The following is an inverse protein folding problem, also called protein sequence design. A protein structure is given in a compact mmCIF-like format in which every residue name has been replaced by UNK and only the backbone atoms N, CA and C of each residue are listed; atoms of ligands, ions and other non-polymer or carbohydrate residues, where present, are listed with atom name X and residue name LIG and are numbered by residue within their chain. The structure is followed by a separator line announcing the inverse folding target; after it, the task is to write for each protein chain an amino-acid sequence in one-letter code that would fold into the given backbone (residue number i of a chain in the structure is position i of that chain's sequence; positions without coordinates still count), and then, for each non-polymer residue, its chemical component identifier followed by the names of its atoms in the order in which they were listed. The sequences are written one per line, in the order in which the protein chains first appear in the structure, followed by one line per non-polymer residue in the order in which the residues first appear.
data_IF_368201132322
#
_entry.id   IF_368201132322
#
_cell.length_a   1.000
_cell.length_b   1.000
_cell.length_c   1.000
_cell.angle_alpha   90.00
_cell.angle_beta   90.00
_cell.angle_gamma   90.00
#
_symmetry.space_group_name_H-M   'P 1'
#
loop_
_entity.id
_entity.type
_entity.pdbx_description
1 polymer ?
#
# COMPACT_ATOMS: atom_id res chain seq x y z
N UNK A 1 3.55 11.36 17.00
CA UNK A 1 4.09 10.16 17.40
C UNK A 1 3.29 9.46 16.11
N UNK A 2 3.37 8.16 15.97
CA UNK A 2 3.06 7.22 14.42
C UNK A 2 1.94 7.18 14.24
N UNK A 3 0.86 7.32 16.24
CA UNK A 3 -0.47 7.34 16.06
C UNK A 3 -1.03 9.24 15.56
N UNK A 4 -0.69 9.57 15.77
CA UNK A 4 -1.14 11.48 15.06
C UNK A 4 -0.45 11.46 13.84
N UNK A 5 0.42 10.49 12.73
CA UNK A 5 0.42 10.28 11.27
C UNK A 5 -1.26 9.50 10.97
N UNK A 6 -1.06 8.78 11.58
CA UNK A 6 -2.38 7.83 11.30
C UNK A 6 -3.25 8.15 10.85
N UNK A 7 -3.95 8.96 12.28
CA UNK A 7 -5.35 9.98 12.68
C UNK A 7 -5.33 10.34 11.46
N UNK A 8 -4.27 11.57 10.90
CA UNK A 8 -4.48 12.39 9.79
C UNK A 8 -4.87 11.38 8.72
N UNK A 9 -3.84 10.32 8.41
CA UNK A 9 -4.45 9.70 7.45
C UNK A 9 -5.84 9.31 6.86
N UNK A 10 -6.45 8.92 8.41
CA UNK A 10 -8.18 8.26 8.75
C UNK A 10 -8.73 9.23 8.59
N UNK A 11 -8.95 10.48 8.83
CA UNK A 11 -9.81 11.57 9.29
C UNK A 11 -9.73 12.22 7.36
N UNK A 12 -8.54 12.04 6.49
CA UNK A 12 -8.84 11.85 4.81
C UNK A 12 -9.21 10.96 4.32
N UNK A 13 -9.22 9.73 4.70
CA UNK A 13 -9.74 8.75 3.47
C UNK A 13 -10.81 7.60 4.34
N UNK A 14 -11.17 8.09 5.61
CA UNK A 14 -11.66 7.18 6.53
C UNK A 14 -10.82 6.02 7.55
N UNK A 15 -12.00 5.48 8.21
CA UNK A 15 -11.06 4.83 8.92
C UNK A 15 -10.82 3.19 8.23
N UNK A 16 -9.92 2.49 8.06
CA UNK A 16 -9.68 1.40 7.82
C UNK A 16 -10.33 0.55 8.27
N UNK A 17 -10.88 -1.17 7.94
CA UNK A 17 -11.65 -2.05 8.79
C UNK A 17 -10.23 -2.52 8.94
N UNK A 18 -8.88 -2.82 8.58
CA UNK A 18 -7.77 -3.33 9.15
C UNK A 18 -6.48 -2.26 8.60
N UNK A 19 -5.54 -2.54 9.71
CA UNK A 19 -4.53 -1.81 9.46
C UNK A 19 -3.26 -3.30 9.92
N UNK A 20 -2.06 -3.47 8.87
CA UNK A 20 -1.33 -4.65 9.08
C UNK A 20 0.01 -3.44 9.03
N UNK A 21 1.14 -4.22 10.40
CA UNK A 21 2.00 -3.68 10.46
C UNK A 21 3.24 -4.54 10.96
N UNK A 22 4.42 -4.36 10.86
CA UNK A 22 5.65 -4.82 11.58
C UNK A 22 5.14 -5.46 13.22
N UNK A 23 5.90 -5.82 14.09
CA UNK A 23 5.85 -5.92 15.32
C UNK A 23 6.64 -5.20 15.83
N UNK A 24 7.06 -3.92 15.18
CA UNK A 24 7.93 -2.86 15.50
C UNK A 24 7.50 -2.14 16.84
N UNK A 25 8.29 -1.51 18.11
CA UNK A 25 8.07 -1.18 18.94
C UNK A 25 6.64 0.03 19.19
N UNK A 26 6.71 0.92 18.20
CA UNK A 26 6.00 1.71 17.77
C UNK A 26 4.37 1.40 17.57
N UNK A 27 4.34 0.35 17.04
CA UNK A 27 2.78 -0.38 16.58
C UNK A 27 2.54 -1.35 17.88
N UNK A 28 3.34 -1.95 18.44
CA UNK A 28 3.38 -3.03 19.59
C UNK A 28 2.84 -2.61 20.94
N UNK A 29 2.48 -1.16 20.35
CA UNK A 29 2.95 -0.67 22.12
C UNK A 29 1.03 -0.43 23.08
N UNK A 30 1.07 -0.24 24.45
CA UNK A 30 -0.32 -0.26 24.68
C UNK A 30 -1.14 0.72 24.08
N UNK A 31 -0.49 1.84 24.27
CA UNK A 31 -0.93 3.18 23.10
C UNK A 31 -1.59 3.08 21.87
N UNK A 32 -0.74 2.36 21.36
CA UNK A 32 -1.52 1.56 19.58
C UNK A 32 -2.49 0.77 19.75
N UNK A 33 -2.88 -0.30 20.73
CA UNK A 33 -3.69 -0.76 21.03
C UNK A 33 -4.73 -0.64 21.46
N UNK A 34 -4.69 0.67 22.48
CA UNK A 34 -6.10 1.96 22.63
C UNK A 34 -6.37 2.12 21.90
N UNK A 35 -5.65 2.42 20.52
CA UNK A 35 -5.93 3.40 19.67
C UNK A 35 -6.86 2.69 18.68
N UNK A 36 -6.25 1.25 18.27
CA UNK A 36 -7.01 0.53 16.96
C UNK A 36 -8.33 0.24 18.24
N UNK A 37 -8.22 0.22 19.20
CA UNK A 37 -9.68 -0.13 20.05
C UNK A 37 -10.67 0.84 19.84
N UNK A 38 -10.29 1.64 20.01
CA UNK A 38 -10.96 3.27 20.41
C UNK A 38 -11.36 3.94 18.54
N UNK A 39 -10.71 3.27 17.80
CA UNK A 39 -10.89 3.79 16.41
C UNK A 39 -11.40 2.67 15.69
N UNK A 40 -11.88 1.19 16.45
CA UNK A 40 -12.77 0.54 15.81
C UNK A 40 -11.84 0.05 14.54
N UNK A 41 -10.43 -0.28 14.54
CA UNK A 41 -9.93 -0.77 13.48
C UNK A 41 -9.33 -2.12 14.10
N UNK A 42 -9.48 -3.40 12.91
CA UNK A 42 -8.18 -4.62 13.68
C UNK A 42 -7.11 -4.16 13.49
N UNK A 43 -6.32 -4.47 14.47
CA UNK A 43 -4.62 -4.19 13.75
C UNK A 43 -4.02 -5.73 13.72
N UNK A 44 -3.66 -5.70 12.44
CA UNK A 44 -3.20 -7.04 12.84
C UNK A 44 -1.69 -7.13 12.77
N UNK A 45 -0.34 -7.73 13.15
CA UNK A 45 0.73 -7.51 13.12
C UNK A 45 1.36 -8.86 12.58
N UNK A 46 2.38 -8.54 11.45
CA UNK A 46 2.99 -9.35 10.70
C UNK A 46 4.34 -9.77 11.43
N UNK A 47 4.12 -11.53 11.33
CA UNK A 47 5.77 -11.83 11.64
C UNK A 47 6.53 -11.44 10.61
N UNK A 48 8.23 -11.30 11.19
CA UNK A 48 9.14 -11.30 10.63
C UNK A 48 9.50 -12.29 9.33
N UNK A 49 8.81 -13.47 10.05
CA UNK A 49 8.02 -14.44 8.94
C UNK A 49 7.20 -14.46 7.59
N UNK A 50 6.54 -13.14 7.90
CA UNK A 50 4.98 -12.58 6.95
C UNK A 50 5.72 -11.45 5.91
N UNK A 51 7.28 -11.78 4.92
CA UNK A 51 7.62 -10.86 4.45
C UNK A 51 6.90 -9.78 3.49
N UNK A 52 5.73 -10.42 2.56
CA UNK A 52 4.39 -10.21 1.42
C UNK A 52 3.85 -8.74 2.09
N UNK A 53 3.68 -9.14 3.44
CA UNK A 53 2.68 -7.84 4.04
C UNK A 53 3.55 -6.94 4.36
N UNK A 54 4.39 -6.75 4.94
CA UNK A 54 5.41 -5.49 4.56
C UNK A 54 6.76 -5.27 3.40
N UNK A 55 6.68 -6.37 2.81
CA UNK A 55 7.02 -6.02 1.20
C UNK A 55 6.44 -5.21 0.67
N UNK A 56 5.05 -4.80 0.42
CA UNK A 56 4.38 -3.99 -0.05
C UNK A 56 4.48 -2.69 0.65
N UNK A 57 4.66 -1.95 1.52
CA UNK A 57 5.34 -1.09 2.71
C UNK A 57 6.69 -0.69 2.06
N UNK A 58 7.11 -1.56 2.48
CA UNK A 58 8.71 -1.26 2.03
C UNK A 58 8.95 -0.74 0.49
N UNK A 59 8.04 -1.70 -0.43
CA UNK A 59 8.16 -1.34 -2.03
C UNK A 59 7.53 0.67 -1.90
N UNK A 60 7.23 0.32 -1.64
CA UNK A 60 6.10 1.77 -1.70
C UNK A 60 6.90 3.36 -0.47
N UNK A 61 7.63 2.90 0.06
CA UNK A 61 8.69 4.12 0.46
C UNK A 61 10.11 3.66 -0.33
N UNK A 62 10.14 2.69 -0.79
CA UNK A 62 11.25 2.79 -1.96
C UNK A 62 11.03 3.91 -3.27
N UNK A 63 9.91 3.28 -3.39
CA UNK A 63 9.19 3.96 -4.89
C UNK A 63 9.04 5.70 -4.34
N UNK A 64 8.64 6.23 -3.08
CA UNK A 64 8.58 7.37 -2.58
C UNK A 64 9.96 8.21 -2.60
N UNK A 65 10.91 7.51 -1.75
CA UNK A 65 12.41 7.56 -1.68
C UNK A 65 12.80 8.34 -3.11
N UNK A 66 12.70 7.35 -4.00
CA UNK A 66 13.07 7.04 -5.46
C UNK A 66 12.75 8.49 -6.45
N UNK A 67 11.35 8.76 -5.82
CA UNK A 67 10.51 10.16 -6.55
C UNK A 67 10.93 10.81 -5.66
N UNK A 68 11.35 11.35 -4.58
CA UNK A 68 12.09 12.05 -3.84
C UNK A 68 12.97 12.81 -4.04
N UNK A 69 13.90 11.90 -4.58
CA UNK A 69 15.47 11.71 -5.20
C UNK A 69 15.36 12.32 -6.69
N UNK A 70 14.59 12.41 -7.50
CA UNK A 70 14.65 12.31 -8.81
C UNK A 70 14.19 13.44 -8.41
N UNK A 71 13.04 14.18 -8.14
CA UNK A 71 12.87 15.26 -7.72
C UNK A 71 14.06 16.73 -7.37
N UNK A 72 14.48 15.98 -6.76
CA UNK A 72 15.17 17.18 -5.67
C UNK A 72 16.79 17.05 -6.82
N UNK A 73 17.41 16.21 -7.67
CA UNK A 73 18.38 16.54 -8.98
C UNK A 73 17.87 17.41 -10.07
N UNK A 74 16.41 16.82 -10.38
CA UNK A 74 15.37 17.88 -11.41
C UNK A 74 15.34 19.05 -11.13
N UNK A 75 15.67 19.09 -9.61
CA UNK A 75 15.21 20.71 -8.72
C UNK A 75 13.31 21.06 -9.02
N UNK A 76 12.74 19.81 -9.14
CA UNK A 76 11.21 19.78 -9.56
C UNK A 76 10.57 19.41 -7.76
N UNK A 77 9.81 19.92 -7.60
CA UNK A 77 8.80 20.01 -6.35
C UNK A 77 8.43 18.56 -6.06
N UNK A 78 8.71 17.35 -5.25
CA UNK A 78 8.53 16.74 -4.49
C UNK A 78 7.05 15.92 -4.35
N UNK A 79 6.06 17.12 -4.44
CA UNK A 79 4.87 16.51 -4.12
C UNK A 79 4.10 17.06 -5.05
N UNK A 80 4.46 17.85 -6.63
CA UNK A 80 4.22 17.21 -7.69
C UNK A 80 4.01 15.98 -7.94
N UNK A 81 5.82 15.15 -7.91
CA UNK A 81 6.13 14.39 -8.60
C UNK A 81 5.34 12.97 -7.80
N UNK A 82 5.21 13.43 -6.05
CA UNK A 82 4.06 12.12 -6.00
C UNK A 82 2.79 12.04 -6.15
N UNK A 83 2.44 13.45 -6.19
CA UNK A 83 0.77 13.50 -7.55
C UNK A 83 0.95 12.87 -8.62
N UNK A 84 1.48 13.66 -9.55
CA UNK A 84 2.02 12.56 -10.72
C UNK A 84 1.77 11.58 -10.60
N UNK A 85 3.15 10.41 -10.05
CA UNK A 85 2.95 9.25 -9.61
C UNK A 85 1.48 8.56 -9.49
N UNK A 86 0.70 9.09 -8.60
CA UNK A 86 -0.72 8.92 -8.15
C UNK A 86 -1.66 8.68 -9.19
N UNK A 87 -1.40 9.42 -10.12
CA UNK A 87 -2.24 9.86 -11.51
C UNK A 87 -1.62 8.72 -12.36
N UNK A 88 -0.53 8.62 -12.29
CA UNK A 88 -0.10 7.03 -13.66
C UNK A 88 -0.29 5.66 -13.36
N UNK A 89 -0.88 5.11 -14.14
CA UNK A 89 -1.82 4.01 -13.89
C UNK A 89 -0.31 2.73 -13.61
N UNK A 90 -0.50 2.16 -12.94
CA UNK A 90 0.45 0.96 -12.37
C UNK A 90 0.73 0.12 -13.25
N UNK A 91 1.75 -0.42 -13.32
CA UNK A 91 1.81 -1.86 -13.85
C UNK A 91 1.17 -3.02 -13.50
N UNK A 92 0.19 -3.40 -14.76
CA UNK A 92 -1.24 -4.58 -14.68
C UNK A 92 -2.13 -4.10 -14.08
N UNK A 93 -2.51 -2.29 -14.04
CA UNK A 93 -3.80 -1.98 -14.31
C UNK A 93 -4.07 -1.06 -15.40
N UNK A 94 -4.85 -1.12 -15.33
CA UNK A 94 -5.28 0.50 -16.21
C UNK A 94 -5.78 1.40 -15.75
N UNK A 95 -5.83 1.35 -14.48
CA UNK A 95 -6.27 2.77 -13.56
C UNK A 95 -5.54 3.08 -13.03
N UNK A 96 -4.88 4.31 -12.52
CA UNK A 96 -4.10 4.85 -11.55
C UNK A 96 -4.30 4.84 -10.02
N UNK A 97 -3.39 4.47 -9.12
CA UNK A 97 -3.60 4.62 -7.90
C UNK A 97 -4.84 5.80 -7.42
N UNK A 98 -4.92 7.08 -7.70
CA UNK A 98 -6.15 7.93 -7.13
C UNK A 98 -6.99 7.71 -7.69
N UNK A 99 -7.40 7.28 -8.96
CA UNK A 99 -8.41 6.46 -9.47
C UNK A 99 -9.15 5.35 -8.82
N UNK A 100 -8.44 3.78 -8.36
CA UNK A 100 -8.65 3.02 -7.48
C UNK A 100 -8.98 3.10 -6.09
N UNK A 101 -8.23 4.43 -5.25
CA UNK A 101 -8.57 4.64 -4.18
C UNK A 101 -9.99 5.90 -4.15
N UNK A 102 -10.03 6.29 -4.81
CA UNK A 102 -10.99 7.78 -4.68
C UNK A 102 -11.89 7.81 -6.06
N UNK A 103 -12.17 6.36 -6.24
CA UNK A 103 -13.09 6.17 -7.86
C UNK A 103 -13.10 7.79 -8.57
N UNK A 104 -11.97 8.24 -8.89
CA UNK A 104 -12.46 9.58 -9.69
C UNK A 104 -10.57 9.77 -9.93
N UNK A 105 -10.39 10.75 -11.09
CA UNK A 105 -9.12 11.66 -11.06
C UNK A 105 -9.41 12.50 -10.34
N UNK A 106 -8.17 13.24 -9.62
CA UNK A 106 -8.34 14.92 -9.10
C UNK A 106 -7.06 15.88 -10.36
N UNK A 107 -7.17 16.83 -9.85
CA UNK A 107 -6.69 18.34 -10.99
C UNK A 107 -5.18 17.70 -10.81
N UNK A 108 -4.61 18.08 -11.92
CA UNK A 108 -3.13 17.50 -11.71
C UNK A 108 -2.62 19.05 -12.92
N UNK A 109 -1.39 19.88 -12.84
CA UNK A 109 -1.17 20.40 -14.28
C UNK A 109 -0.92 20.30 -15.41
N UNK A 110 -1.38 18.72 -15.58
CA UNK A 110 -1.93 18.40 -17.32
C UNK A 110 -3.21 18.71 -17.31
N UNK A 111 -3.29 18.98 -18.86
CA UNK A 111 -4.94 19.40 -19.23
C UNK A 111 -5.23 17.74 -19.05
N UNK A 112 -7.04 18.11 -18.29
CA UNK A 112 -7.96 16.60 -18.64
C UNK A 112 -9.58 17.52 -18.28
N UNK A 113 -10.07 16.68 -19.50
CA UNK A 113 -11.35 17.06 -19.46
C UNK A 113 -12.01 16.62 -18.49
N UNK A 114 -13.36 17.89 -17.82
CA UNK A 114 -14.04 17.95 -16.78
C UNK A 114 -15.29 16.54 -16.46
N UNK A 115 -15.20 16.07 -17.38
CA UNK A 115 -15.87 14.60 -17.63
C UNK A 115 -15.21 13.58 -17.46
N UNK A 116 -13.76 13.76 -16.80
CA UNK A 116 -12.87 12.51 -16.61
C UNK A 116 -12.62 12.69 -14.94
N UNK A 117 -13.06 14.15 -14.28
CA UNK A 117 -12.94 14.65 -13.35
C UNK A 117 -14.15 13.63 -12.03
N UNK A 118 -15.46 13.47 -12.82
CA UNK A 118 -16.41 13.06 -12.02
C UNK A 118 -16.27 11.34 -11.48
N UNK A 119 -16.82 11.05 -10.67
CA UNK A 119 -16.88 9.99 -10.08
C UNK A 119 -17.19 8.89 -10.80
N UNK A 120 -16.17 7.99 -11.07
CA UNK A 120 -15.95 6.80 -11.66
C UNK A 120 -15.71 5.22 -11.01
N UNK A 121 -16.05 4.39 -10.69
CA UNK A 121 -15.93 3.24 -10.36
C UNK A 121 -14.93 2.33 -10.92
N UNK A 122 -13.87 1.81 -10.67
CA UNK A 122 -13.19 1.18 -11.97
C UNK A 122 -13.21 -0.18 -11.27
N UNK A 123 -13.46 -1.50 -11.99
CA UNK A 123 -13.39 -2.34 -11.95
C UNK A 123 -11.80 -3.25 -11.90
N UNK A 124 -11.35 -3.44 -10.84
CA UNK A 124 -9.94 -3.95 -10.93
C UNK A 124 -9.35 -5.23 -10.38
N UNK A 125 -10.79 -5.83 -10.08
CA UNK A 125 -10.84 -7.47 -9.79
C UNK A 125 -10.09 -8.69 -10.06
N UNK A 126 -10.24 -8.59 -11.52
CA UNK A 126 -9.53 -9.28 -12.52
C UNK A 126 -8.07 -9.16 -12.18
N UNK A 127 -7.74 -7.82 -12.92
CA UNK A 127 -6.10 -7.19 -12.31
C UNK A 127 -5.28 -7.62 -10.79
N UNK A 128 -6.23 -7.40 -9.39
CA UNK A 128 -6.05 -7.41 -9.01
C UNK A 128 -5.61 -9.09 -8.69
N UNK A 129 -6.22 -10.19 -9.19
CA UNK A 129 -6.14 -11.58 -8.91
C UNK A 129 -4.86 -12.01 -10.25
N UNK A 130 -4.82 -11.63 -11.15
CA UNK A 130 -3.95 -11.53 -11.76
C UNK A 130 -2.30 -11.53 -11.29
N UNK A 131 -2.50 -9.84 -11.34
CA UNK A 131 -0.99 -9.76 -10.65
C UNK A 131 -0.73 -10.51 -9.00
N UNK A 132 -1.55 -10.53 -8.16
CA UNK A 132 -1.51 -11.90 -7.11
C UNK A 132 -0.78 -12.77 -7.58
N UNK A 133 -1.33 -13.28 -8.73
CA UNK A 133 -0.90 -14.85 -9.30
C UNK A 133 -0.05 -14.75 -9.41
N UNK A 134 0.77 -13.50 -10.22
CA UNK A 134 2.06 -13.40 -10.96
C UNK A 134 3.09 -13.54 -9.45
N UNK A 135 2.65 -12.40 -8.71
CA UNK A 135 3.60 -12.65 -7.24
C UNK A 135 4.20 -13.91 -6.85
N UNK A 136 2.41 -14.23 -6.56
CA UNK A 136 2.90 -16.03 -5.91
C UNK A 136 3.95 -16.50 -6.73
N UNK A 137 3.46 -16.92 -8.45
CA UNK A 137 4.21 -17.70 -9.05
C UNK A 137 6.13 -16.98 -8.93
N UNK A 138 6.26 -15.82 -8.87
CA UNK A 138 7.68 -15.31 -8.54
C UNK A 138 8.22 -16.09 -7.35
N UNK A 139 7.31 -15.40 -6.07
CA UNK A 139 8.05 -15.81 -4.94
C UNK A 139 8.28 -17.44 -4.61
N UNK A 140 7.44 -18.33 -5.32
CA UNK A 140 6.95 -19.90 -5.06
C UNK A 140 8.28 -20.30 -6.11
N UNK A 141 8.80 -20.07 -6.91
CA UNK A 141 9.78 -20.21 -8.26
C UNK A 141 10.83 -21.01 -8.16
N UNK A 142 11.25 -20.46 -6.19
CA UNK A 142 12.47 -21.06 -5.96
C UNK A 142 12.52 -21.85 -4.24
N UNK A 143 10.94 -22.01 -4.21
CA UNK A 143 9.98 -22.99 -3.24
C UNK A 143 10.28 -24.38 -3.53
N UNK A 144 10.65 -25.07 -2.45
CA UNK A 144 10.75 -26.74 -2.57
C UNK A 144 9.86 -27.32 -1.45
N UNK A 145 8.99 -27.85 -1.85
CA UNK A 145 7.87 -28.63 -0.79
C UNK A 145 8.88 -29.02 0.28
N UNK A 146 8.47 -28.98 1.49
CA UNK A 146 8.70 -29.43 2.71
C UNK A 146 8.19 -30.98 2.87
N UNK A 147 9.26 -31.36 3.19
CA UNK A 147 9.40 -33.08 3.41
C UNK A 147 8.39 -33.61 4.40
N UNK A 148 7.15 -34.60 4.57
CA UNK A 148 6.38 -34.74 5.07
C UNK A 148 6.84 -35.30 6.54
N UNK A 149 6.55 -34.63 7.15
CA UNK A 149 6.96 -34.31 8.62
C UNK A 149 6.85 -35.79 9.61
N UNK A 150 7.83 -36.94 9.47
CA UNK A 150 7.99 -38.09 9.73
C UNK A 150 7.35 -38.08 11.76
N UNK A 151 7.13 -38.98 12.29
CA UNK A 151 6.43 -38.85 13.64
C UNK A 151 7.86 -39.07 14.62
N UNK A 152 8.49 -38.14 15.28
CA UNK A 152 9.49 -38.16 15.79
C UNK A 152 10.36 -37.62 15.53
N UNK A 153 10.62 -36.14 14.70
CA UNK A 153 11.83 -34.88 14.57
C UNK A 153 11.28 -34.07 15.35
N UNK A 154 11.86 -33.58 16.35
CA UNK A 154 11.97 -32.50 16.88
C UNK A 154 12.78 -31.28 16.94
#
# INVERSE_FOLDING_TARGET
TVIHKLKAHFARHGIPDTVISDNEPQYSSQEFKQFSIAWEFRHVTSSPAYPQSNGKAESAVKTAKQLMGKAKRGKADPYLAILEHRHTPSQGFNASPAQRLMSRRTKTLLPTRDSLLQPGVVNTEHAVEVNQRKQACYYNRGAKDLRPLQEGEQ
#
